data_IF_936295111399
#
_entry.id   IF_936295111399
#
_cell.length_a   1.000
_cell.length_b   1.000
_cell.length_c   1.000
_cell.angle_alpha   90.00
_cell.angle_beta   90.00
_cell.angle_gamma   90.00
#
_symmetry.space_group_name_H-M   'P 1'
#
loop_
_entity.id
_entity.type
_entity.pdbx_description
1 polymer ?
#
# COMPACT_ATOMS: atom_id res chain seq x y z
N UNK A 1 -17.53 79.27 -23.18
CA UNK A 1 -16.72 78.68 -24.03
C UNK A 1 -16.05 77.55 -23.45
N UNK A 2 -15.97 76.27 -23.34
CA UNK A 2 -15.81 75.26 -22.29
C UNK A 2 -14.21 74.77 -23.18
N UNK A 3 -13.22 74.99 -22.46
CA UNK A 3 -11.93 73.83 -22.79
C UNK A 3 -11.87 72.60 -22.21
N UNK A 4 -11.95 71.57 -23.46
CA UNK A 4 -11.63 70.18 -22.69
C UNK A 4 -10.68 69.99 -22.21
N UNK A 5 -10.80 68.96 -21.31
CA UNK A 5 -9.46 68.07 -20.48
C UNK A 5 -9.02 67.83 -21.16
N UNK A 6 -7.89 67.64 -21.23
CA UNK A 6 -7.19 66.35 -22.05
C UNK A 6 -6.58 64.83 -21.12
N UNK A 7 -7.03 64.22 -21.82
CA UNK A 7 -6.65 62.68 -21.41
C UNK A 7 -5.19 62.30 -21.61
N UNK A 8 -4.32 62.25 -20.69
CA UNK A 8 -3.33 61.86 -20.66
C UNK A 8 -3.09 60.59 -20.57
N UNK A 9 -2.50 60.32 -22.10
CA UNK A 9 -2.56 58.46 -22.55
C UNK A 9 -1.01 58.41 -21.57
N UNK A 10 -1.23 57.98 -20.02
CA UNK A 10 -0.03 57.76 -19.55
C UNK A 10 0.55 56.11 -19.55
N UNK A 11 0.56 56.11 -21.09
CA UNK A 11 1.59 54.57 -21.54
C UNK A 11 2.25 54.22 -20.45
N UNK A 12 2.07 53.08 -20.16
CA UNK A 12 3.30 52.13 -18.51
C UNK A 12 4.04 51.66 -19.47
N UNK A 13 5.64 52.34 -19.77
CA UNK A 13 6.29 51.92 -19.74
C UNK A 13 6.85 50.89 -18.96
N UNK A 14 6.97 49.86 -19.42
CA UNK A 14 7.36 48.49 -19.03
C UNK A 14 8.73 48.73 -19.06
N UNK A 15 9.43 48.79 -18.17
CA UNK A 15 11.10 49.21 -17.50
C UNK A 15 11.61 47.84 -17.63
N UNK A 16 12.35 47.39 -18.75
CA UNK A 16 13.23 46.12 -19.33
C UNK A 16 13.64 45.80 -18.02
N UNK A 17 13.67 44.75 -17.60
CA UNK A 17 14.11 44.09 -16.28
C UNK A 17 15.98 43.86 -16.54
N UNK A 18 16.86 44.68 -16.15
CA UNK A 18 17.88 44.72 -16.26
C UNK A 18 18.83 43.14 -16.48
N UNK A 19 19.33 43.06 -17.74
CA UNK A 19 20.07 41.73 -18.34
C UNK A 19 20.89 41.01 -16.86
N UNK A 20 21.10 42.04 -15.84
CA UNK A 20 22.10 40.69 -14.98
C UNK A 20 21.06 40.24 -14.37
N UNK A 21 19.90 40.84 -14.23
CA UNK A 21 18.99 39.81 -12.83
C UNK A 21 18.51 38.72 -13.46
N UNK A 22 18.51 38.35 -14.55
CA UNK A 22 18.05 37.57 -15.62
C UNK A 22 19.12 36.10 -15.41
N UNK A 23 20.54 36.70 -15.70
CA UNK A 23 21.62 35.88 -15.79
C UNK A 23 21.56 35.94 -14.11
N UNK A 24 21.61 36.64 -13.09
CA UNK A 24 21.36 35.93 -11.65
C UNK A 24 20.91 34.65 -11.50
N UNK A 25 19.14 35.43 -12.19
CA UNK A 25 18.35 33.96 -11.35
C UNK A 25 18.53 32.51 -12.03
N UNK A 26 18.71 32.77 -13.22
CA UNK A 26 19.45 31.36 -14.01
C UNK A 26 20.25 30.72 -13.37
N UNK A 27 21.17 31.39 -13.08
CA UNK A 27 22.77 30.87 -12.23
C UNK A 27 22.12 30.10 -10.83
N UNK A 28 21.31 31.35 -10.16
CA UNK A 28 20.26 30.37 -8.89
C UNK A 28 20.27 29.17 -9.63
N UNK A 29 19.13 29.36 -10.41
CA UNK A 29 18.19 28.24 -10.48
C UNK A 29 19.03 27.29 -10.93
N UNK A 30 19.99 27.34 -12.15
CA UNK A 30 21.03 25.81 -12.36
C UNK A 30 21.46 25.31 -11.51
N UNK A 31 21.76 26.22 -10.51
CA UNK A 31 22.60 25.93 -9.20
C UNK A 31 21.68 25.44 -8.18
N UNK A 32 20.50 25.50 -7.86
CA UNK A 32 19.44 24.79 -6.94
C UNK A 32 19.17 23.16 -7.93
N UNK A 33 18.79 23.26 -9.02
CA UNK A 33 18.44 22.74 -9.54
C UNK A 33 19.63 21.38 -9.50
N UNK A 34 21.34 21.67 -9.94
CA UNK A 34 22.02 20.99 -9.98
C UNK A 34 22.49 20.16 -8.34
N UNK A 35 22.44 21.42 -7.23
CA UNK A 35 22.41 20.96 -5.95
C UNK A 35 21.26 19.48 -5.24
N UNK A 36 20.10 19.61 -5.89
CA UNK A 36 19.43 18.76 -5.70
C UNK A 36 19.31 17.49 -7.12
N UNK A 37 19.91 17.53 -7.88
CA UNK A 37 20.17 16.42 -8.62
C UNK A 37 21.33 15.88 -7.93
N UNK A 38 22.44 16.26 -7.28
CA UNK A 38 23.15 16.25 -6.40
C UNK A 38 23.46 14.68 -5.40
N UNK A 39 22.09 15.83 -4.64
CA UNK A 39 21.65 15.27 -3.53
C UNK A 39 21.06 13.50 -3.58
N UNK A 40 20.07 13.75 -4.41
CA UNK A 40 19.68 12.45 -5.16
C UNK A 40 20.49 11.49 -5.78
N UNK A 41 21.67 11.97 -6.10
CA UNK A 41 22.38 10.68 -6.68
C UNK A 41 23.45 10.09 -5.59
N UNK A 42 23.91 11.21 -4.98
CA UNK A 42 24.50 10.79 -3.78
C UNK A 42 23.51 10.00 -2.28
N UNK A 43 22.33 10.86 -2.14
CA UNK A 43 21.22 9.64 -1.01
C UNK A 43 20.66 8.10 -2.03
N UNK A 44 21.19 8.16 -3.42
CA UNK A 44 21.22 6.51 -3.87
C UNK A 44 22.63 5.79 -3.77
N UNK A 45 23.74 6.66 -3.85
CA UNK A 45 25.03 5.63 -3.33
C UNK A 45 25.77 5.40 -2.60
N UNK A 46 25.22 6.34 -1.07
CA UNK A 46 25.29 6.08 0.33
C UNK A 46 24.75 4.90 0.92
N UNK A 47 25.73 3.97 1.62
CA UNK A 47 25.12 3.00 2.27
C UNK A 47 23.91 3.38 3.30
N UNK A 48 23.71 4.36 3.94
CA UNK A 48 23.14 4.82 5.28
C UNK A 48 21.88 5.79 4.50
N UNK A 49 22.00 5.89 3.37
CA UNK A 49 20.58 6.67 2.70
C UNK A 49 19.94 7.85 3.19
N UNK A 50 21.35 8.68 3.63
CA UNK A 50 20.96 9.66 4.49
C UNK A 50 19.68 11.01 4.52
N UNK A 51 20.05 10.87 2.67
CA UNK A 51 19.20 11.60 1.75
C UNK A 51 18.18 11.45 0.93
N UNK A 52 18.38 10.20 0.83
CA UNK A 52 17.39 9.72 0.01
C UNK A 52 15.97 9.34 1.07
N UNK A 53 14.66 10.57 0.95
CA UNK A 53 13.79 9.92 0.95
C UNK A 53 12.61 8.82 0.15
N UNK A 54 13.06 7.66 0.40
CA UNK A 54 12.06 6.54 0.36
C UNK A 54 11.29 6.48 1.59
N UNK A 55 10.01 7.01 0.94
CA UNK A 55 9.09 7.01 2.45
C UNK A 55 8.44 5.48 2.64
N UNK A 56 9.17 4.65 3.33
CA UNK A 56 8.56 3.59 4.12
C UNK A 56 9.34 2.25 2.88
N UNK A 57 10.35 2.32 3.17
CA UNK A 57 11.18 1.02 2.82
C UNK A 57 10.48 -0.50 4.60
N UNK A 58 9.38 -0.28 4.31
CA UNK A 58 8.40 -1.33 5.44
C UNK A 58 8.43 -2.57 4.58
N UNK A 59 9.59 -3.45 4.14
CA UNK A 59 9.85 -4.36 3.88
C UNK A 59 8.84 -5.71 4.50
N UNK A 60 7.77 -5.43 4.94
CA UNK A 60 6.50 -6.44 5.52
C UNK A 60 6.74 -7.50 4.73
N UNK A 61 6.99 -8.51 4.87
CA UNK A 61 6.66 -9.81 4.42
C UNK A 61 5.69 -10.64 5.04
N UNK A 62 4.64 -11.16 4.14
CA UNK A 62 3.41 -11.67 5.36
C UNK A 62 3.32 -13.23 4.37
N UNK A 63 2.66 -14.56 4.98
CA UNK A 63 2.15 -15.68 4.29
C UNK A 63 0.96 -15.58 5.74
N UNK A 64 0.10 -16.81 5.34
CA UNK A 64 -0.83 -17.24 6.10
C UNK A 64 -1.36 -18.68 5.73
N UNK A 65 -1.08 -19.31 6.39
CA UNK A 65 -1.52 -20.81 6.55
C UNK A 65 -3.35 -20.60 6.78
N UNK A 66 -4.04 -21.32 5.85
CA UNK A 66 -5.69 -21.37 6.20
C UNK A 66 -6.19 -22.60 6.50
N UNK A 67 -6.62 -22.72 7.70
CA UNK A 67 -7.45 -24.01 7.71
C UNK A 67 -9.36 -23.85 7.70
N UNK A 68 -10.18 -24.55 7.67
CA UNK A 68 -11.08 -24.58 7.97
C UNK A 68 -11.62 -25.85 8.46
N UNK A 69 -12.17 -25.44 9.74
CA UNK A 69 -12.75 -26.13 10.88
C UNK A 69 -14.06 -26.79 10.47
N UNK A 70 -14.09 -28.28 10.31
CA UNK A 70 -15.49 -28.83 10.33
C UNK A 70 -16.31 -29.02 11.48
N UNK A 71 -17.53 -29.29 11.49
CA UNK A 71 -18.16 -29.23 12.36
C UNK A 71 -18.34 -30.59 12.92
N UNK A 72 -17.34 -31.94 12.64
CA UNK A 72 -16.31 -32.59 13.84
C UNK A 72 -15.68 -31.86 14.19
N UNK A 73 -15.02 -31.18 14.62
CA UNK A 73 -13.88 -30.52 14.74
C UNK A 73 -12.25 -30.81 14.16
N UNK A 74 -12.37 -31.23 13.15
CA UNK A 74 -11.18 -31.17 11.86
C UNK A 74 -10.96 -30.33 11.54
N UNK A 75 -9.47 -30.34 11.37
CA UNK A 75 -8.68 -29.26 10.43
C UNK A 75 -8.14 -29.56 9.59
N UNK A 76 -8.67 -29.03 8.17
CA UNK A 76 -8.28 -29.22 7.03
C UNK A 76 -8.01 -28.36 6.15
N UNK A 77 -6.48 -28.43 5.56
CA UNK A 77 -6.03 -27.00 4.79
C UNK A 77 -7.09 -26.59 3.98
N UNK A 78 -7.19 -25.33 3.56
CA UNK A 78 -7.81 -24.71 2.11
C UNK A 78 -6.67 -24.95 0.87
N UNK A 79 -5.35 -24.92 0.95
CA UNK A 79 -4.50 -25.00 0.08
C UNK A 79 -4.34 -26.36 -0.84
N UNK A 80 -4.67 -27.34 -0.19
CA UNK A 80 -4.37 -28.77 -0.39
C UNK A 80 -5.03 -29.60 -1.58
N UNK A 81 -5.62 -28.51 -2.04
CA UNK A 81 -6.76 -29.19 -3.47
C UNK A 81 -8.39 -30.48 -3.30
N UNK A 82 -8.67 -30.47 -1.76
CA UNK A 82 -9.78 -30.93 -1.09
C UNK A 82 -10.53 -30.18 -1.25
N UNK A 83 -10.45 -28.86 -1.26
CA UNK A 83 -11.71 -27.87 -0.99
C UNK A 83 -12.51 -28.27 -2.12
N UNK A 84 -13.96 -27.78 -2.07
CA UNK A 84 -14.64 -27.60 -3.37
C UNK A 84 -14.84 -26.27 -3.62
N UNK A 85 -14.52 -25.58 -2.98
CA UNK A 85 -13.84 -23.96 -3.44
C UNK A 85 -12.55 -23.84 -3.88
N UNK A 86 -11.91 -22.79 -4.50
CA UNK A 86 -10.79 -22.36 -5.03
C UNK A 86 -10.66 -20.98 -4.33
N UNK A 87 -10.16 -20.67 -3.22
CA UNK A 87 -9.65 -19.47 -2.31
C UNK A 87 -9.47 -17.86 -3.25
N UNK A 88 -8.43 -17.79 -4.09
CA UNK A 88 -8.52 -17.01 -5.37
C UNK A 88 -9.46 -16.77 -5.93
N UNK A 89 -10.18 -17.87 -6.64
CA UNK A 89 -11.30 -17.87 -6.86
C UNK A 89 -12.79 -16.65 -6.32
N UNK A 90 -12.59 -17.27 -5.06
CA UNK A 90 -13.71 -17.02 -3.70
C UNK A 90 -13.19 -15.47 -3.38
N UNK A 91 -12.06 -14.89 -2.48
CA UNK A 91 -11.85 -13.81 -2.57
C UNK A 91 -11.93 -12.88 -3.51
N UNK A 92 -10.84 -13.01 -4.34
CA UNK A 92 -10.97 -12.06 -6.09
C UNK A 92 -10.13 -10.77 -5.74
N UNK A 93 -9.49 -10.85 -4.42
CA UNK A 93 -8.82 -9.74 -4.58
C UNK A 93 -7.21 -10.09 -4.47
N UNK A 94 -6.35 -9.70 -5.23
CA UNK A 94 -5.16 -9.92 -5.69
C UNK A 94 -3.93 -9.87 -4.57
N UNK A 95 -4.51 -9.05 -3.61
CA UNK A 95 -3.73 -8.90 -2.16
C UNK A 95 -3.66 -10.06 -1.43
N UNK A 96 -4.63 -10.70 -1.47
CA UNK A 96 -4.78 -12.07 -0.77
C UNK A 96 -4.93 -13.03 -1.67
N UNK A 97 -4.68 -12.88 -2.75
CA UNK A 97 -4.05 -14.32 -3.98
C UNK A 97 -3.01 -15.13 -3.42
N UNK A 98 -3.26 -16.51 -3.06
CA UNK A 98 -1.56 -17.21 -2.77
C UNK A 98 -1.42 -17.38 -1.01
N UNK A 99 -2.44 -16.67 -0.41
CA UNK A 99 -1.73 -16.06 1.03
C UNK A 99 -0.02 -17.29 1.59
N UNK A 100 -0.63 -18.61 1.18
CA UNK A 100 0.47 -19.67 1.46
C UNK A 100 1.55 -19.13 1.06
N UNK A 101 1.56 -18.22 0.09
CA UNK A 101 3.41 -18.32 -0.36
C UNK A 101 3.58 -16.94 0.22
N UNK A 102 5.30 -16.70 0.90
CA UNK A 102 5.45 -15.28 1.11
C UNK A 102 5.34 -13.95 0.28
N UNK A 103 4.65 -13.57 0.70
CA UNK A 103 4.65 -11.70 0.07
C UNK A 103 4.84 -10.52 0.37
N UNK A 104 4.63 -9.43 -0.61
CA UNK A 104 5.38 -8.10 0.15
C UNK A 104 3.53 -7.83 0.81
N UNK A 105 3.67 -7.20 1.91
CA UNK A 105 2.96 -6.49 2.46
C UNK A 105 2.30 -5.15 2.05
N UNK A 106 1.57 -5.44 0.84
CA UNK A 106 1.30 -4.05 -0.16
C UNK A 106 0.33 -3.15 0.58
N UNK A 107 0.81 -2.30 1.06
CA UNK A 107 0.21 -1.10 2.10
C UNK A 107 0.13 -1.33 3.80
N UNK A 108 1.15 -2.21 3.95
CA UNK A 108 1.91 -2.47 5.33
C UNK A 108 1.13 -4.13 6.10
N UNK A 109 2.01 -4.43 6.93
CA UNK A 109 1.40 -6.10 7.55
C UNK A 109 0.36 -5.86 8.34
N UNK A 110 -0.72 -4.52 8.78
CA UNK A 110 -1.73 -4.40 9.25
C UNK A 110 -2.95 -4.56 8.71
N UNK A 111 -2.91 -3.91 7.39
CA UNK A 111 -3.67 -3.79 6.27
C UNK A 111 -4.03 -5.00 5.79
N UNK A 112 -2.99 -5.98 5.62
CA UNK A 112 -3.60 -6.68 5.48
C UNK A 112 -3.92 -8.07 6.27
N UNK A 113 -3.38 -8.42 7.28
CA UNK A 113 -3.88 -8.65 8.50
C UNK A 113 -5.27 -8.57 8.72
N UNK A 114 -5.78 -7.17 8.69
CA UNK A 114 -7.22 -6.59 8.58
C UNK A 114 -8.03 -6.62 7.74
N UNK A 115 -7.50 -7.33 6.11
CA UNK A 115 -7.94 -7.35 5.49
C UNK A 115 -8.55 -9.22 5.06
N UNK A 116 -7.57 -9.95 5.80
CA UNK A 116 -7.65 -11.05 5.60
C UNK A 116 -8.65 -11.43 6.85
N UNK A 117 -8.30 -11.17 7.44
CA UNK A 117 -9.57 -11.18 8.66
C UNK A 117 -10.86 -11.22 8.33
N UNK A 118 -11.14 -10.53 7.88
CA UNK A 118 -12.95 -10.37 7.09
C UNK A 118 -13.05 -10.63 6.26
N UNK A 119 -11.79 -11.40 5.37
CA UNK A 119 -11.87 -12.10 4.18
C UNK A 119 -12.46 -13.48 4.44
N UNK A 120 -12.00 -14.00 6.16
CA UNK A 120 -12.67 -15.34 6.59
C UNK A 120 -13.87 -15.40 6.92
N UNK A 121 -14.29 -14.13 7.50
CA UNK A 121 -15.51 -14.24 8.00
C UNK A 121 -16.70 -13.77 6.23
N UNK A 122 -16.56 -13.33 5.83
CA UNK A 122 -17.12 -13.39 4.48
C UNK A 122 -17.43 -14.84 3.64
N UNK A 123 -16.08 -15.48 3.34
CA UNK A 123 -15.92 -16.64 2.70
C UNK A 123 -16.62 -17.89 3.23
N UNK A 124 -16.87 -17.70 4.95
CA UNK A 124 -17.52 -18.88 6.09
C UNK A 124 -18.79 -18.38 5.64
N UNK A 125 -19.51 -17.45 4.94
CA UNK A 125 -20.84 -17.02 5.22
C UNK A 125 -21.23 -17.49 2.99
N UNK A 126 -20.15 -17.25 2.49
CA UNK A 126 -20.55 -17.40 0.61
C UNK A 126 -19.90 -18.94 0.22
N UNK A 127 -20.27 -20.07 1.32
CA UNK A 127 -19.21 -21.31 0.72
C UNK A 127 -20.73 -22.29 1.18
N UNK A 128 -21.84 -21.78 0.14
CA UNK A 128 -23.51 -22.77 0.19
C UNK A 128 -23.34 -24.58 -0.09
N UNK A 129 -22.00 -24.87 -0.81
CA UNK A 129 -21.78 -26.27 -0.73
C UNK A 129 -20.79 -27.01 -0.31
N UNK A 130 -20.05 -26.22 0.78
CA UNK A 130 -19.70 -26.88 1.92
C UNK A 130 -20.23 -26.74 3.52
N UNK A 131 -21.53 -27.41 3.60
CA UNK A 131 -22.02 -27.39 5.12
C UNK A 131 -21.78 -27.90 6.40
N UNK A 132 -20.42 -28.34 6.46
CA UNK A 132 -19.32 -29.07 6.97
C UNK A 132 -18.19 -28.22 7.52
N UNK A 133 -18.01 -27.10 6.78
CA UNK A 133 -16.95 -26.16 7.00
C UNK A 133 -18.27 -25.50 8.11
N UNK A 134 -17.62 -25.21 9.45
CA UNK A 134 -18.07 -23.77 10.57
C UNK A 134 -17.49 -22.78 11.23
N UNK A 135 -16.01 -22.49 10.87
CA UNK A 135 -15.42 -21.41 10.52
C UNK A 135 -14.01 -21.36 9.80
N UNK A 136 -13.42 -20.62 9.70
CA UNK A 136 -11.76 -20.87 9.32
C UNK A 136 -10.78 -19.85 10.09
N UNK A 137 -9.93 -20.69 10.29
CA UNK A 137 -8.63 -20.21 11.00
C UNK A 137 -7.63 -19.63 10.66
N UNK A 138 -6.92 -18.62 10.34
CA UNK A 138 -5.39 -18.91 9.42
C UNK A 138 -4.14 -17.89 10.78
N UNK A 139 -3.41 -18.89 10.72
CA UNK A 139 -2.31 -18.84 10.87
C UNK A 139 -1.25 -17.93 9.97
N UNK A 140 -1.05 -16.66 10.57
CA UNK A 140 -0.78 -15.98 10.03
C UNK A 140 0.90 -15.32 10.66
N UNK A 141 2.18 -14.97 9.32
CA UNK A 141 3.42 -14.84 9.76
C UNK A 141 3.53 -13.68 9.27
N UNK A 142 4.37 -12.75 10.02
CA UNK A 142 4.46 -11.13 9.50
C UNK A 142 6.13 -10.94 9.98
N UNK A 143 6.89 -10.68 8.49
CA UNK A 143 8.33 -10.58 8.98
C UNK A 143 8.47 -8.75 8.49
N UNK A 144 8.78 -8.29 10.07
CA UNK A 144 8.94 -6.34 9.99
C UNK A 144 10.63 -6.31 9.31
N UNK A 145 10.86 -6.08 8.29
CA UNK A 145 12.40 -5.60 7.76
C UNK A 145 13.32 -6.32 8.29
N UNK A 146 13.03 -7.79 8.28
CA UNK A 146 14.41 -9.17 8.37
C UNK A 146 14.35 -8.78 9.70
N UNK A 147 13.22 -8.35 10.83
CA UNK A 147 13.79 -9.04 12.06
C UNK A 147 12.67 -10.22 12.45
N UNK A 148 12.67 -10.58 13.75
CA UNK A 148 11.83 -12.43 13.74
C UNK A 148 10.46 -11.86 13.70
N UNK A 149 10.32 -13.57 13.18
CA UNK A 149 8.73 -13.23 12.81
C UNK A 149 7.94 -12.96 13.84
N UNK A 150 6.46 -12.03 13.48
CA UNK A 150 5.17 -12.44 14.50
C UNK A 150 4.85 -13.27 14.15
N UNK A 151 3.88 -14.30 14.85
CA UNK A 151 2.93 -15.24 14.61
C UNK A 151 1.62 -14.27 15.08
N UNK A 152 0.20 -14.20 14.32
CA UNK A 152 -0.98 -13.90 14.58
C UNK A 152 -1.39 -14.97 14.12
N UNK A 153 -2.63 -15.37 15.46
CA UNK A 153 -3.92 -16.40 14.57
C UNK A 153 -5.22 -15.33 14.72
N UNK A 154 -5.62 -15.34 13.55
CA UNK A 154 -6.73 -15.02 13.41
C UNK A 154 -7.90 -16.53 13.15
N UNK A 155 -8.86 -15.49 13.37
CA UNK A 155 -10.33 -16.98 13.67
C UNK A 155 -11.53 -16.48 13.44
N UNK A 156 -11.99 -16.70 12.22
CA UNK A 156 -12.92 -15.90 11.66
C UNK A 156 -14.38 -16.36 12.17
N UNK A 157 -15.12 -15.66 12.33
CA UNK A 157 -16.91 -16.36 13.13
C UNK A 157 -17.10 -17.28 12.67
N UNK A 158 -17.69 -17.94 13.58
CA UNK A 158 -18.37 -19.77 13.45
C UNK A 158 -19.93 -18.99 12.34
N UNK A 159 -19.84 -20.10 11.67
CA UNK A 159 -20.78 -20.07 10.78
C UNK A 159 -22.79 -19.99 11.89
N UNK A 160 -23.07 -18.72 11.93
CA UNK A 160 -24.31 -18.93 11.98
C UNK A 160 -25.29 -20.38 11.52
N UNK A 161 -25.47 -21.26 12.24
CA UNK A 161 -26.03 -22.58 12.06
C UNK A 161 -27.38 -22.04 12.20
N UNK A 162 -27.81 -21.80 11.08
CA UNK A 162 -29.37 -21.57 11.49
C UNK A 162 -30.50 -22.77 11.32
N UNK A 163 -31.85 -22.30 12.25
CA UNK A 163 -32.55 -23.72 12.59
C UNK A 163 -33.22 -24.03 11.43
#
# INVERSE_FOLDING_TARGET
MSAAPTVGTGGTGGEARPPWRRRLAAVTLVGAVAVHLALIVNGGADPHKRFGFRPFEDSDVWQAEIVRVTADGRRLPVDDGTWVYDWNELVGVGSLASPWRPGHARGGARAIVDLLDRALDWVVRHIPDDPDTVRLEARVTVIHNRHDPRVIILTGDERETGP
#
